data_IF_736431839397
#
_entry.id   IF_736431839397
#
_cell.length_a   1.000
_cell.length_b   1.000
_cell.length_c   1.000
_cell.angle_alpha   90.00
_cell.angle_beta   90.00
_cell.angle_gamma   90.00
#
_symmetry.space_group_name_H-M   'P 1'
#
loop_
_entity.id
_entity.type
_entity.pdbx_description
1 polymer ?
#
# COMPACT_ATOMS: atom_id res chain seq x y z
N UNK A 1 -15.03 3.71 13.55
CA UNK A 1 -14.21 2.95 12.54
C UNK A 1 -13.84 3.75 11.60
N UNK A 2 -12.92 4.81 11.02
CA UNK A 2 -12.79 5.37 9.56
C UNK A 2 -11.99 5.03 8.39
N UNK A 3 -12.24 3.63 8.62
CA UNK A 3 -10.79 3.06 7.73
C UNK A 3 -11.72 1.72 6.86
N UNK A 4 -11.00 1.58 6.15
CA UNK A 4 -11.88 -0.27 5.31
C UNK A 4 -10.74 -0.37 4.67
N UNK A 5 -10.58 -1.91 4.65
CA UNK A 5 -9.52 -2.82 4.27
C UNK A 5 -10.04 -3.60 3.30
N UNK A 6 -9.02 -3.86 1.92
CA UNK A 6 -9.40 -4.97 1.62
C UNK A 6 -8.16 -5.66 0.81
N UNK A 7 -8.23 -7.21 0.68
CA UNK A 7 -6.99 -7.76 1.20
C UNK A 7 -7.34 -8.71 -0.53
N UNK A 8 -6.11 -8.61 -1.42
CA UNK A 8 -5.98 -9.56 -2.61
C UNK A 8 -4.65 -10.29 -2.27
N UNK A 9 -4.97 -11.18 -2.32
CA UNK A 9 -3.73 -12.17 -2.54
C UNK A 9 -4.29 -13.39 -3.84
N UNK A 10 -4.85 -13.13 -4.76
CA UNK A 10 -5.12 -13.41 -6.10
C UNK A 10 -3.69 -13.03 -6.90
N UNK A 11 -3.15 -13.85 -7.38
CA UNK A 11 -1.78 -13.75 -8.49
C UNK A 11 -2.20 -13.07 -9.85
N UNK A 12 -3.73 -13.25 -10.40
CA UNK A 12 -4.06 -12.92 -11.66
C UNK A 12 -4.50 -11.62 -11.48
N UNK A 13 -5.08 -10.96 -10.38
CA UNK A 13 -5.51 -9.52 -10.03
C UNK A 13 -4.20 -8.45 -9.61
N UNK A 14 -3.43 -9.41 -9.28
CA UNK A 14 -1.88 -8.73 -9.50
C UNK A 14 -1.13 -8.17 -10.35
N UNK A 15 -1.29 -9.37 -11.01
CA UNK A 15 -0.64 -9.46 -12.73
C UNK A 15 -1.28 -8.78 -13.55
N UNK A 16 -2.85 -8.50 -13.92
CA UNK A 16 -3.55 -7.77 -14.32
C UNK A 16 -3.16 -5.84 -13.97
N UNK A 17 -3.16 -5.85 -12.94
CA UNK A 17 -2.92 -4.59 -11.95
C UNK A 17 -1.60 -4.31 -12.91
N UNK A 18 -0.86 -4.83 -12.55
CA UNK A 18 0.67 -4.75 -13.27
C UNK A 18 1.17 -4.56 -14.25
N UNK A 19 0.48 -4.93 -15.29
CA UNK A 19 0.07 -4.84 -16.40
C UNK A 19 -0.26 -3.46 -17.05
N UNK A 20 -1.45 -3.23 -16.65
CA UNK A 20 -1.41 -1.84 -16.41
C UNK A 20 -0.32 -0.85 -16.05
N UNK A 21 0.31 -1.19 -14.96
CA UNK A 21 0.90 0.01 -14.73
C UNK A 21 2.71 0.05 -15.44
N UNK A 22 2.52 -1.70 -15.81
CA UNK A 22 3.38 -1.39 -17.05
C UNK A 22 3.41 -0.60 -18.20
N UNK A 23 2.36 -0.61 -18.71
CA UNK A 23 2.02 0.05 -20.22
C UNK A 23 2.18 1.48 -19.81
N UNK A 24 1.58 2.16 -18.44
CA UNK A 24 1.85 3.18 -18.67
C UNK A 24 3.30 3.92 -17.86
N UNK A 25 4.26 3.02 -17.37
CA UNK A 25 5.61 2.73 -17.58
C UNK A 25 6.96 1.94 -17.87
N UNK A 26 6.90 1.93 -19.05
CA UNK A 26 7.45 0.69 -19.91
C UNK A 26 9.17 0.52 -19.22
N UNK A 27 9.75 1.50 -18.25
CA UNK A 27 11.00 1.16 -18.18
C UNK A 27 10.61 0.49 -16.96
N UNK A 28 9.61 0.19 -16.51
CA UNK A 28 9.52 -0.96 -15.13
C UNK A 28 10.13 -2.22 -15.31
N UNK A 29 9.32 -2.30 -16.96
CA UNK A 29 9.78 -3.76 -17.44
C UNK A 29 10.76 -4.12 -17.92
N UNK A 30 11.87 -3.27 -17.63
CA UNK A 30 13.39 -3.35 -18.12
C UNK A 30 14.24 -3.79 -16.90
N UNK A 31 13.53 -3.83 -15.99
CA UNK A 31 14.52 -4.08 -14.79
C UNK A 31 14.26 -5.59 -14.66
N UNK A 32 15.08 -6.15 -14.06
CA UNK A 32 15.16 -8.39 -14.30
C UNK A 32 14.39 -8.23 -12.71
N UNK A 33 14.64 -7.62 -11.99
CA UNK A 33 14.22 -7.30 -10.36
C UNK A 33 12.52 -7.69 -10.44
N UNK A 34 11.97 -6.89 -11.50
CA UNK A 34 10.73 -6.03 -11.06
C UNK A 34 9.96 -7.08 -11.32
N UNK A 35 8.72 -7.85 -10.41
CA UNK A 35 8.24 -8.93 -10.66
C UNK A 35 6.37 -8.26 -10.86
N UNK A 36 6.19 -7.23 -9.66
CA UNK A 36 5.01 -6.63 -9.71
C UNK A 36 4.94 -4.87 -9.28
N UNK A 37 3.89 -4.45 -9.52
CA UNK A 37 4.11 -2.97 -8.78
C UNK A 37 3.97 -2.47 -7.67
N UNK A 38 3.37 -3.72 -6.67
CA UNK A 38 3.72 -3.91 -5.01
C UNK A 38 5.03 -4.19 -4.24
N UNK A 39 5.59 -4.13 -5.39
CA UNK A 39 7.14 -4.61 -4.51
C UNK A 39 7.58 -5.66 -4.70
N UNK A 40 7.07 -6.16 -5.32
CA UNK A 40 6.92 -8.21 -5.41
C UNK A 40 6.12 -8.88 -4.71
N UNK A 41 4.95 -8.05 -3.79
CA UNK A 41 4.63 -8.67 -2.64
C UNK A 41 2.92 -9.54 -2.97
N UNK A 42 3.05 -11.23 -2.30
CA UNK A 42 2.43 -12.15 -3.27
C UNK A 42 0.89 -11.08 -2.24
N UNK A 43 1.01 -10.85 -1.69
CA UNK A 43 -0.31 -10.11 -0.56
C UNK A 43 -0.53 -8.87 -0.41
N UNK A 44 -1.28 -7.79 -0.84
CA UNK A 44 -1.78 -6.48 -0.80
C UNK A 44 -2.92 -6.04 -0.38
N UNK A 45 -2.66 -5.04 1.17
CA UNK A 45 -4.00 -5.01 1.30
C UNK A 45 -4.45 -3.26 0.61
N UNK A 46 -5.16 -3.09 0.71
CA UNK A 46 -5.85 -1.98 0.49
C UNK A 46 -7.01 -1.08 1.24
N UNK A 47 -5.94 -0.21 1.78
CA UNK A 47 -6.62 0.92 2.60
C UNK A 47 -7.02 2.41 2.16
N UNK A 48 -8.79 2.26 2.07
CA UNK A 48 -9.46 3.38 2.32
C UNK A 48 -9.63 4.46 3.72
N UNK A 49 -9.88 5.10 3.19
CA UNK A 49 -10.04 6.32 4.23
C UNK A 49 -11.55 6.98 4.27
N UNK A 50 -12.29 7.19 5.04
CA UNK A 50 -13.68 7.73 5.32
C UNK A 50 -12.93 9.60 4.81
N UNK A 51 -13.70 10.30 3.57
CA UNK A 51 -13.37 11.50 3.32
C UNK A 51 -14.37 12.22 4.29
N UNK A 52 -15.23 11.99 4.63
CA UNK A 52 -16.14 13.02 5.01
C UNK A 52 -15.86 13.00 6.74
N UNK A 53 -14.44 12.56 7.36
CA UNK A 53 -13.94 12.61 8.85
C UNK A 53 -12.69 13.20 8.96
N UNK A 54 -12.45 14.12 9.13
CA UNK A 54 -10.78 14.69 9.18
C UNK A 54 -9.65 13.60 9.70
N UNK A 55 -10.24 12.93 10.83
CA UNK A 55 -8.75 12.15 11.01
C UNK A 55 -8.40 11.29 10.51
N UNK A 56 -9.59 10.46 9.99
CA UNK A 56 -9.49 9.33 9.05
C UNK A 56 -8.52 8.69 8.61
N UNK A 57 -7.53 9.71 7.82
CA UNK A 57 -5.98 9.51 7.35
C UNK A 57 -4.75 8.74 8.66
N UNK A 58 -5.23 9.81 9.94
CA UNK A 58 -4.46 9.51 11.36
C UNK A 58 -4.99 7.70 11.44
N UNK A 59 -6.30 7.42 11.56
CA UNK A 59 -6.77 6.40 11.60
C UNK A 59 -6.47 5.11 11.14
N UNK A 60 -5.91 5.77 9.66
CA UNK A 60 -5.82 4.56 8.78
C UNK A 60 -4.16 4.17 8.77
N UNK A 61 -3.27 5.24 9.23
CA UNK A 61 -1.93 5.04 9.85
C UNK A 61 -1.86 4.23 11.06
N UNK A 62 -2.88 4.62 12.13
CA UNK A 62 -2.55 3.85 13.43
C UNK A 62 -2.73 2.58 13.01
N UNK A 63 -3.69 2.00 12.40
CA UNK A 63 -4.05 0.91 12.01
C UNK A 63 -3.11 -0.29 11.14
N UNK A 64 -2.59 0.89 10.36
CA UNK A 64 -1.26 -0.04 8.85
C UNK A 64 -0.73 -0.40 9.68
N UNK A 65 0.18 0.83 10.94
CA UNK A 65 1.25 0.11 11.58
C UNK A 65 0.98 -1.29 12.54
N UNK A 66 -0.31 -1.27 13.13
CA UNK A 66 -0.71 -2.24 13.96
C UNK A 66 -0.31 -3.68 12.90
N UNK A 67 -0.87 -3.75 11.33
CA UNK A 67 -0.69 -4.68 11.06
C UNK A 67 0.95 -4.82 10.43
N UNK A 68 1.40 -3.76 10.29
CA UNK A 68 3.14 -4.23 10.20
C UNK A 68 3.27 -4.30 11.57
N UNK A 69 3.20 -4.61 12.52
CA UNK A 69 3.99 -4.76 13.86
C UNK A 69 3.84 -6.45 13.99
N UNK A 70 2.50 -6.97 13.79
CA UNK A 70 1.60 -7.91 13.69
C UNK A 70 2.48 -9.15 12.58
N UNK A 71 2.47 -8.48 11.76
CA UNK A 71 3.35 -9.13 10.46
C UNK A 71 4.52 -9.50 11.02
N UNK A 72 5.39 -8.55 11.34
CA UNK A 72 6.36 -8.51 11.37
C UNK A 72 6.77 -9.53 12.93
N UNK A 73 5.95 -9.25 13.57
CA UNK A 73 6.07 -10.43 14.50
C UNK A 73 6.10 -12.04 14.27
N UNK A 74 5.26 -12.26 12.95
CA UNK A 74 5.26 -13.65 12.21
C UNK A 74 6.25 -13.69 11.49
N UNK A 75 7.25 -12.52 11.05
CA UNK A 75 8.60 -12.95 10.35
C UNK A 75 8.38 -12.83 8.43
N UNK A 76 6.64 -11.63 8.50
CA UNK A 76 6.32 -11.42 7.57
C UNK A 76 6.78 -10.32 7.06
N UNK A 77 7.43 -9.74 6.16
CA UNK A 77 8.29 -8.23 5.73
C UNK A 77 6.77 -7.39 5.22
N UNK A 78 6.82 -6.64 5.30
CA UNK A 78 5.97 -5.41 4.56
C UNK A 78 6.34 -4.01 4.44
N UNK A 79 5.78 -3.14 3.35
CA UNK A 79 6.12 -2.47 2.24
C UNK A 79 4.62 -1.14 2.17
N UNK A 80 4.80 -0.34 2.57
CA UNK A 80 3.78 1.07 2.42
C UNK A 80 3.96 1.47 1.19
N UNK A 81 2.86 1.55 0.40
CA UNK A 81 2.78 1.67 -1.07
C UNK A 81 1.74 2.69 -1.50
N UNK A 82 2.89 4.38 -1.29
CA UNK A 82 1.58 5.11 -2.04
C UNK A 82 1.82 5.48 -3.73
N UNK A 83 2.80 5.17 -4.35
CA UNK A 83 2.49 4.89 -5.63
C UNK A 83 1.31 3.87 -6.20
N UNK A 84 1.16 3.03 -5.84
CA UNK A 84 0.02 2.11 -6.89
C UNK A 84 -1.54 2.40 -6.10
N UNK A 85 -1.38 3.11 -5.15
CA UNK A 85 -3.03 3.55 -4.85
C UNK A 85 -3.33 4.96 -5.76
N UNK A 86 -1.98 5.55 -6.00
CA UNK A 86 -1.97 6.89 -6.80
C UNK A 86 -2.40 6.73 -7.84
N UNK A 87 -1.55 5.45 -8.54
CA UNK A 87 -2.33 4.77 -10.06
C UNK A 87 -3.61 4.08 -10.32
N UNK A 88 -3.91 3.18 -9.23
CA UNK A 88 -5.13 3.27 -9.14
C UNK A 88 -6.43 3.74 -9.53
N UNK A 89 -6.33 5.23 -8.72
CA UNK A 89 -6.85 6.23 -8.48
C UNK A 89 -6.93 7.05 -9.76
N UNK A 90 -6.04 7.07 -10.91
CA UNK A 90 -5.34 7.83 -11.69
C UNK A 90 -5.71 7.14 -12.94
N UNK A 91 -5.60 6.07 -13.43
CA UNK A 91 -5.50 5.25 -14.44
C UNK A 91 -6.89 4.82 -14.41
N UNK A 92 -7.77 4.96 -15.66
CA UNK A 92 -9.25 4.19 -15.97
C UNK A 92 -9.53 2.87 -15.93
N UNK A 93 -8.90 2.71 -16.25
CA UNK A 93 -8.61 0.86 -16.27
C UNK A 93 -8.06 -0.05 -15.10
N UNK A 94 -6.93 0.75 -14.41
CA UNK A 94 -6.93 0.22 -13.08
C UNK A 94 -8.13 0.42 -12.12
N UNK A 95 -8.67 1.91 -12.05
CA UNK A 95 -10.00 2.38 -11.36
C UNK A 95 -10.94 1.35 -11.61
N UNK A 96 -11.11 0.43 -12.45
CA UNK A 96 -12.30 -0.30 -12.21
C UNK A 96 -11.87 -1.32 -11.74
N UNK A 97 -10.81 -2.04 -10.83
CA UNK A 97 -10.73 -2.64 -10.24
C UNK A 97 -10.87 -2.19 -8.77
N UNK A 98 -10.35 -0.96 -8.67
CA UNK A 98 -10.74 -0.41 -7.22
C UNK A 98 -12.49 -0.14 -6.94
N UNK A 99 -13.19 0.36 -7.95
CA UNK A 99 -14.29 -0.29 -7.46
C UNK A 99 -14.95 -1.55 -7.60
N UNK A 100 -14.35 -2.22 -8.28
CA UNK A 100 -14.83 -3.67 -7.78
C UNK A 100 -14.10 -4.08 -6.23
N UNK A 101 -13.70 -3.82 -5.99
CA UNK A 101 -12.87 -4.21 -4.23
C UNK A 101 -14.59 -3.45 -3.76
N UNK A 102 -15.53 -2.20 -3.88
CA UNK A 102 -16.54 -2.12 -3.37
C UNK A 102 -16.43 -1.22 -2.23
N UNK A 103 -15.48 -0.44 -2.13
CA UNK A 103 -15.19 0.51 -0.62
C UNK A 103 -16.50 1.26 -0.63
N UNK A 104 -16.95 1.24 0.63
CA UNK A 104 -18.16 2.08 0.58
C UNK A 104 -18.38 3.85 0.29
N UNK A 105 -19.45 4.09 -0.08
CA UNK A 105 -19.18 5.58 -0.53
C UNK A 105 -18.88 6.53 0.70
N UNK A 106 -18.15 7.35 0.30
CA UNK A 106 -17.23 8.42 0.54
C UNK A 106 -15.54 7.73 1.26
N UNK A 107 -15.46 6.82 0.96
CA UNK A 107 -14.13 6.13 1.35
C UNK A 107 -13.22 6.13 -0.11
N UNK A 108 -12.64 6.72 0.24
CA UNK A 108 -10.91 6.56 -1.11
C UNK A 108 -10.23 6.07 -0.74
N UNK A 109 -9.12 5.42 -1.53
CA UNK A 109 -8.24 4.83 -1.33
C UNK A 109 -6.91 5.17 -0.92
N UNK A 110 -6.57 4.98 -0.18
CA UNK A 110 -5.19 6.09 0.95
C UNK A 110 -4.16 5.64 0.56
N UNK A 111 -3.98 4.48 0.83
CA UNK A 111 -2.43 3.15 0.77
C UNK A 111 -2.76 1.90 0.34
N UNK A 112 -1.45 1.61 -0.09
CA UNK A 112 -1.50 -0.08 -0.17
C UNK A 112 -0.60 -0.40 0.87
N UNK A 113 -0.89 -1.88 1.46
CA UNK A 113 0.90 -2.20 2.23
C UNK A 113 0.94 -4.03 1.48
N UNK A 114 1.94 -3.66 0.63
CA UNK A 114 2.45 -5.08 0.17
C UNK A 114 3.05 -5.95 1.54
N UNK A 115 2.64 -7.52 1.28
CA UNK A 115 3.01 -8.44 2.82
C UNK A 115 3.55 -9.75 1.92
N UNK A 116 4.86 -9.85 2.68
CA UNK A 116 5.75 -10.86 1.85
C UNK A 116 6.74 -11.67 2.43
N UNK A 117 7.39 -12.72 2.44
CA UNK A 117 8.73 -13.16 3.41
C UNK A 117 9.91 -11.95 2.80
N UNK A 118 10.74 -11.52 3.49
CA UNK A 118 11.62 -10.48 3.39
C UNK A 118 12.88 -10.97 2.45
N UNK A 119 12.73 -10.23 1.30
CA UNK A 119 14.21 -10.85 0.88
C UNK A 119 15.17 -9.93 0.63
N UNK A 120 15.25 -8.67 1.62
CA UNK A 120 16.07 -7.74 1.88
C UNK A 120 15.76 -7.65 3.26
N UNK A 121 17.60 -6.75 3.47
CA UNK A 121 17.20 -5.77 4.94
C UNK A 121 17.98 -4.36 5.24
N UNK A 122 16.84 -3.92 4.69
CA UNK A 122 16.87 -2.64 4.40
C UNK A 122 17.82 -1.75 5.33
N UNK A 123 18.65 -1.26 5.47
CA UNK A 123 19.55 -0.51 6.42
C UNK A 123 18.10 0.69 7.18
N UNK A 124 18.38 1.34 8.58
CA UNK A 124 17.17 2.31 8.39
C UNK A 124 17.93 3.28 8.64
N UNK A 125 16.97 4.27 8.12
CA UNK A 125 17.63 5.40 8.06
C UNK A 125 17.36 6.19 9.06
N UNK A 126 18.40 7.11 9.03
CA UNK A 126 18.95 8.08 10.39
C UNK A 126 17.50 8.68 11.10
N UNK A 127 17.45 8.92 12.40
CA UNK A 127 16.30 9.22 13.38
C UNK A 127 17.14 10.84 13.22
N UNK A 128 16.36 11.75 13.40
CA UNK A 128 16.50 13.14 13.86
C UNK A 128 16.26 13.80 15.15
N UNK A 129 16.51 13.38 15.80
CA UNK A 129 16.26 13.60 17.48
C UNK A 129 16.04 15.06 17.72
N UNK A 130 16.72 15.96 16.79
CA UNK A 130 16.12 17.32 17.21
C UNK A 130 15.07 17.95 16.87
N UNK A 131 13.92 16.87 16.29
CA UNK A 131 12.31 16.64 15.98
C UNK A 131 11.91 16.62 17.21
N UNK A 132 12.59 16.20 18.31
CA UNK A 132 11.80 16.15 19.83
C UNK A 132 12.20 16.91 20.56
N UNK A 133 11.79 17.54 21.09
CA UNK A 133 11.91 18.61 22.23
C UNK A 133 10.78 18.77 23.15
N UNK A 134 11.83 18.41 24.25
CA UNK A 134 11.11 18.15 25.84
C UNK A 134 11.19 19.60 26.37
N UNK A 135 9.71 20.32 26.60
CA UNK A 135 9.40 21.39 27.44
C UNK A 135 9.26 21.50 28.82
N UNK A 136 9.87 22.54 29.33
CA UNK A 136 9.86 22.71 30.74
C UNK A 136 8.83 23.57 30.99
#
# INVERSE_FOLDING_TARGET
QAWEIRVVDNPEVIKKLTDLYVKDNPKEAENPSFINMFRNAPTVAFIANDTTFAYSPVDCGLMAENMILSAWSMGIGSCCLGGPARFMKSNPEANKYLQEMGFSENYDLLLCIGFGYPAETPKAKPRDAAKVKFMD
#
